data_IF_009596279285
#
_entry.id   IF_009596279285
#
_cell.length_a   1.000
_cell.length_b   1.000
_cell.length_c   1.000
_cell.angle_alpha   90.00
_cell.angle_beta   90.00
_cell.angle_gamma   90.00
#
_symmetry.space_group_name_H-M   'P 1'
#
loop_
_entity.id
_entity.type
_entity.pdbx_description
1 polymer ?
#
# COMPACT_ATOMS: atom_id res chain seq x y z
N UNK A 1 8.50 -7.48 -10.70
CA UNK A 1 8.09 -5.56 -10.60
C UNK A 1 6.60 -5.99 -10.03
N UNK A 2 6.56 -4.84 -9.05
CA UNK A 2 5.03 -5.13 -9.05
C UNK A 2 4.10 -3.69 -9.54
N UNK A 3 3.27 -3.99 -9.68
CA UNK A 3 2.14 -3.75 -10.49
C UNK A 3 1.01 -3.28 -9.83
N UNK A 4 0.24 -2.21 -9.44
CA UNK A 4 -1.47 -1.49 -9.37
C UNK A 4 -2.08 -0.71 -10.52
N UNK A 5 -2.97 -1.26 -11.04
CA UNK A 5 -4.29 -0.61 -11.48
C UNK A 5 -5.44 -0.60 -10.80
N UNK A 6 -6.08 0.59 -10.19
CA UNK A 6 -7.06 1.33 -10.19
C UNK A 6 -7.82 1.91 -10.72
N UNK A 7 -9.60 2.03 -10.54
CA UNK A 7 -10.51 2.90 -10.94
C UNK A 7 -11.00 3.17 -9.60
N UNK A 8 -10.69 4.57 -9.33
CA UNK A 8 -11.53 5.05 -8.05
C UNK A 8 -12.51 5.94 -8.75
N UNK A 9 -14.04 6.34 -8.10
CA UNK A 9 -15.02 6.07 -8.44
C UNK A 9 -15.22 7.11 -9.73
N UNK A 10 -15.00 5.75 -10.71
CA UNK A 10 -14.81 5.94 -12.19
C UNK A 10 -15.86 4.83 -12.92
N UNK A 11 -16.54 4.08 -11.66
CA UNK A 11 -17.41 2.78 -12.00
C UNK A 11 -18.75 3.10 -11.60
N UNK A 12 -19.99 3.06 -12.52
CA UNK A 12 -20.92 3.36 -11.94
C UNK A 12 -21.79 2.42 -10.69
N UNK A 13 -21.22 1.19 -10.50
CA UNK A 13 -21.70 0.49 -9.24
C UNK A 13 -20.37 0.44 -8.69
N UNK A 14 -18.89 0.60 -8.76
CA UNK A 14 -18.38 0.31 -7.70
C UNK A 14 -17.34 1.53 -7.37
N UNK A 15 -17.09 1.93 -6.21
CA UNK A 15 -16.53 3.52 -5.38
C UNK A 15 -14.49 2.94 -5.85
N UNK A 16 -14.22 1.51 -5.73
CA UNK A 16 -13.09 1.28 -5.84
C UNK A 16 -13.02 -0.40 -6.61
N UNK A 17 -12.15 -0.17 -8.05
CA UNK A 17 -11.78 -0.85 -8.40
C UNK A 17 -10.53 -1.50 -8.39
N UNK A 18 -9.41 -2.42 -7.86
CA UNK A 18 -8.25 -2.63 -8.07
C UNK A 18 -7.75 -3.90 -8.50
N UNK A 19 -6.44 -3.86 -9.40
CA UNK A 19 -5.97 -5.26 -10.09
C UNK A 19 -4.89 -5.02 -9.62
N UNK A 20 -3.73 -5.79 -9.03
CA UNK A 20 -2.56 -5.76 -8.37
C UNK A 20 -1.58 -7.24 -8.80
N UNK A 21 -0.85 -6.97 -9.44
CA UNK A 21 0.17 -8.36 -9.71
C UNK A 21 1.25 -7.76 -8.54
N UNK A 22 1.66 -8.96 -8.16
CA UNK A 22 2.94 -8.80 -7.60
C UNK A 22 3.96 -10.29 -7.47
N UNK A 23 5.03 -9.50 -8.09
CA UNK A 23 6.33 -10.42 -8.44
C UNK A 23 6.85 -10.33 -7.28
N UNK A 24 7.65 -11.60 -6.77
CA UNK A 24 8.26 -12.23 -5.50
C UNK A 24 9.10 -13.00 -5.86
N UNK A 25 10.58 -13.26 -5.17
CA UNK A 25 11.00 -14.16 -4.38
C UNK A 25 10.06 -15.92 -4.36
N UNK A 26 9.81 -17.05 -5.51
CA UNK A 26 9.12 -18.12 -5.21
C UNK A 26 9.22 -18.84 -3.71
N UNK A 27 10.33 -18.46 -3.55
CA UNK A 27 10.91 -18.81 -2.14
C UNK A 27 10.97 -18.22 -0.80
N UNK A 28 10.19 -17.01 -0.87
CA UNK A 28 9.40 -15.86 -0.21
C UNK A 28 8.05 -17.16 0.82
N UNK A 29 7.98 -17.47 2.04
CA UNK A 29 7.01 -18.18 2.61
C UNK A 29 5.52 -16.68 2.75
N UNK A 30 4.38 -16.98 2.21
CA UNK A 30 3.35 -16.29 2.55
C UNK A 30 2.41 -17.30 2.85
N UNK A 31 0.99 -16.49 3.95
CA UNK A 31 0.21 -16.77 4.28
C UNK A 31 -1.10 -16.48 2.62
N UNK A 32 -2.19 -17.20 2.79
CA UNK A 32 -2.86 -16.99 1.68
C UNK A 32 -3.71 -16.23 2.39
N UNK A 33 -4.84 -15.27 1.43
CA UNK A 33 -5.70 -14.29 1.66
C UNK A 33 -6.84 -14.89 2.76
N UNK A 34 -7.14 -14.64 3.79
CA UNK A 34 -7.29 -14.58 5.01
C UNK A 34 -7.68 -13.93 5.71
N UNK A 35 -8.95 -13.56 6.71
CA UNK A 35 -9.21 -12.85 8.14
C UNK A 35 -7.84 -13.28 9.28
N UNK A 36 -6.94 -12.41 9.22
CA UNK A 36 -5.92 -12.47 10.16
C UNK A 36 -6.75 -13.26 11.57
N UNK A 37 -6.23 -14.63 12.12
CA UNK A 37 -6.46 -15.16 13.40
C UNK A 37 -6.29 -13.66 14.05
N UNK A 38 -5.06 -12.99 14.61
CA UNK A 38 -4.53 -12.18 15.66
C UNK A 38 -5.09 -10.83 15.46
N UNK A 39 -5.49 -10.89 14.16
CA UNK A 39 -6.13 -9.49 13.63
C UNK A 39 -7.29 -9.58 12.99
N UNK A 40 -8.73 -10.21 13.18
CA UNK A 40 -9.71 -10.94 12.50
C UNK A 40 -10.36 -9.25 11.55
N UNK A 41 -10.66 -8.57 11.81
CA UNK A 41 -10.69 -7.33 10.95
C UNK A 41 -10.22 -6.73 9.81
N UNK A 42 -8.97 -7.47 9.78
CA UNK A 42 -8.06 -7.58 8.41
C UNK A 42 -7.80 -8.41 7.58
N UNK A 43 -8.60 -8.40 6.25
CA UNK A 43 -8.32 -9.75 5.03
C UNK A 43 -7.36 -9.16 4.32
N UNK A 44 -6.50 -9.75 4.73
CA UNK A 44 -5.08 -9.80 3.43
C UNK A 44 -4.71 -10.92 2.89
N UNK A 45 -3.04 -11.23 2.50
CA UNK A 45 -2.55 -12.12 2.62
C UNK A 45 -0.90 -11.46 3.33
N UNK A 46 -0.53 -12.24 4.17
CA UNK A 46 0.21 -11.97 4.74
C UNK A 46 2.02 -12.54 4.32
N UNK A 47 2.61 -11.80 4.68
CA UNK A 47 4.40 -12.21 4.15
C UNK A 47 4.66 -13.14 5.90
N UNK A 48 5.07 -13.80 5.78
CA UNK A 48 5.31 -14.65 7.59
C UNK A 48 6.96 -14.20 7.28
N UNK A 49 7.60 -13.91 6.42
CA UNK A 49 8.82 -13.42 7.07
C UNK A 49 8.96 -12.33 7.48
N UNK A 50 8.11 -11.16 6.86
CA UNK A 50 7.99 -10.18 7.07
C UNK A 50 7.01 -9.21 8.14
N UNK A 51 6.19 -10.18 8.10
CA UNK A 51 4.93 -10.02 9.03
C UNK A 51 4.25 -8.65 8.77
N UNK A 52 4.20 -8.61 7.55
CA UNK A 52 3.40 -7.23 7.21
C UNK A 52 2.24 -7.95 5.71
N UNK A 53 2.12 -7.16 4.58
CA UNK A 53 1.14 -7.53 3.23
C UNK A 53 1.19 -6.56 2.99
N UNK A 54 1.12 -6.69 1.34
CA UNK A 54 0.95 -5.67 0.68
C UNK A 54 -0.05 -5.20 -0.27
N UNK A 55 -1.58 -5.86 0.54
CA UNK A 55 -2.70 -5.24 0.07
C UNK A 55 -3.71 -5.64 1.05
N UNK A 56 -4.29 -5.24 1.80
CA UNK A 56 -5.33 -5.70 3.02
C UNK A 56 -6.46 -4.32 2.99
N UNK A 57 -7.96 -5.10 3.19
CA UNK A 57 -8.59 -4.53 3.44
C UNK A 57 -9.16 -5.01 5.03
N UNK A 58 -9.75 -3.33 5.64
CA UNK A 58 -10.70 -4.01 7.02
C UNK A 58 -11.98 -4.29 6.81
N UNK A 59 -12.88 -4.76 7.36
CA UNK A 59 -13.94 -5.15 7.56
C UNK A 59 -14.93 -3.34 7.71
N UNK A 60 -14.01 -2.56 8.27
CA UNK A 60 -14.86 -1.14 8.09
C UNK A 60 -14.38 0.10 6.65
N UNK A 61 -13.58 -0.55 5.83
CA UNK A 61 -13.73 -0.30 4.48
C UNK A 61 -11.85 -0.07 4.64
N UNK A 62 -11.16 0.29 6.00
CA UNK A 62 -9.62 0.68 5.65
C UNK A 62 -9.24 -0.16 4.32
N UNK A 63 -8.10 0.31 3.47
CA UNK A 63 -7.52 -0.31 2.55
C UNK A 63 -6.43 0.41 2.18
N UNK A 64 -5.45 -0.54 2.73
CA UNK A 64 -3.98 -0.04 1.90
C UNK A 64 -3.16 -1.53 1.17
N UNK A 65 -2.07 -0.28 -0.12
CA UNK A 65 -1.61 -1.18 -1.28
C UNK A 65 -0.38 -0.91 -1.07
N UNK A 66 0.85 -1.53 -1.31
CA UNK A 66 2.34 -1.14 -1.88
C UNK A 66 2.66 -1.47 -2.68
N UNK A 67 3.35 -0.43 -3.73
CA UNK A 67 3.92 -0.46 -4.75
C UNK A 67 5.72 -0.61 -4.86
N UNK A 68 6.54 -1.81 -4.94
CA UNK A 68 7.95 -1.31 -4.73
C UNK A 68 8.42 -0.52 -6.33
N UNK A 69 9.53 0.08 -5.86
CA UNK A 69 10.52 0.97 -6.65
C UNK A 69 11.70 -0.31 -7.17
N UNK A 70 11.78 -0.46 -8.24
CA UNK A 70 13.06 -0.85 -8.35
C UNK A 70 14.13 -0.17 -8.76
N UNK A 71 15.31 -0.44 -7.48
CA UNK A 71 16.53 0.84 -7.35
C UNK A 71 17.70 -0.08 -7.35
N UNK A 72 19.04 0.78 -8.12
CA UNK A 72 20.02 0.18 -7.93
C UNK A 72 21.08 0.08 -6.04
N UNK A 73 20.55 1.08 -5.44
CA UNK A 73 21.03 1.60 -4.21
C UNK A 73 20.00 1.00 -2.89
N UNK A 74 19.64 -0.01 -2.88
CA UNK A 74 18.67 -0.30 -1.74
C UNK A 74 19.60 -0.42 -0.60
N UNK A 75 18.78 -0.07 0.69
CA UNK A 75 19.21 -0.16 2.17
C UNK A 75 19.45 -1.47 2.43
N UNK A 76 19.42 -2.84 1.74
CA UNK A 76 20.15 -4.04 1.85
C UNK A 76 18.89 -4.48 3.41
N UNK A 77 19.95 -5.33 4.08
CA UNK A 77 19.64 -5.85 5.18
C UNK A 77 19.08 -4.75 6.29
N UNK A 78 19.37 -3.68 6.23
CA UNK A 78 18.90 -2.42 6.79
C UNK A 78 17.70 -1.74 6.80
N UNK A 79 16.96 -1.84 5.52
CA UNK A 79 15.41 -1.65 5.63
C UNK A 79 14.56 -2.37 5.81
N UNK A 80 13.64 -1.62 6.69
CA UNK A 80 12.37 -1.90 7.33
C UNK A 80 11.52 -2.93 6.24
N UNK A 81 10.72 -3.68 6.63
CA UNK A 81 9.72 -4.45 5.87
C UNK A 81 8.56 -3.33 5.58
N UNK A 82 8.74 -2.92 4.23
CA UNK A 82 7.60 -2.05 3.41
C UNK A 82 6.04 -2.89 3.76
N UNK A 83 6.12 -4.13 3.54
CA UNK A 83 4.66 -4.23 4.26
C UNK A 83 4.30 -4.53 5.41
N UNK A 84 4.69 -3.75 5.90
CA UNK A 84 4.68 -3.46 7.99
C UNK A 84 3.72 -1.91 7.71
N UNK A 85 3.83 -1.14 6.45
CA UNK A 85 3.62 0.40 6.34
C UNK A 85 1.70 -0.06 6.15
N UNK A 86 1.62 -1.17 5.23
CA UNK A 86 0.31 -1.96 4.61
C UNK A 86 -0.23 -2.12 6.10
N UNK A 87 0.28 -2.61 6.82
CA UNK A 87 -0.30 -3.30 8.21
C UNK A 87 -0.44 -2.23 8.82
N UNK A 88 0.28 -1.39 9.48
CA UNK A 88 0.54 -0.81 10.33
C UNK A 88 -1.25 0.89 9.75
N UNK A 89 -1.39 0.81 8.90
CA UNK A 89 -2.37 1.46 8.30
C UNK A 89 -3.55 0.70 8.45
N UNK A 90 -3.65 -0.38 8.18
CA UNK A 90 -4.81 -1.46 8.44
C UNK A 90 -5.55 -1.60 9.81
N UNK A 91 -4.40 -1.74 11.28
CA UNK A 91 -4.37 -1.70 12.28
C UNK A 91 -4.19 -0.01 13.08
N UNK A 92 -4.61 0.51 12.39
CA UNK A 92 -4.61 2.43 13.15
C UNK A 92 -6.05 2.79 12.58
N UNK A 93 -6.16 3.61 13.70
CA UNK A 93 -7.71 4.38 13.81
C UNK A 93 -7.66 5.98 12.84
N UNK A 94 -6.10 6.17 12.64
CA UNK A 94 -5.71 7.56 12.17
C UNK A 94 -6.25 7.61 10.92
N UNK A 95 -6.39 8.90 10.25
CA UNK A 95 -7.23 9.08 8.44
C UNK A 95 -6.07 9.25 7.69
N UNK A 96 -6.53 8.43 6.48
CA UNK A 96 -5.08 8.66 5.63
C UNK A 96 -4.15 9.20 5.54
N UNK A 97 -4.33 10.63 6.13
CA UNK A 97 -3.84 12.00 5.96
C UNK A 97 -2.29 11.62 6.53
N UNK A 98 -3.15 11.73 8.42
CA UNK A 98 -2.48 11.52 9.34
C UNK A 98 -1.43 10.69 9.17
N UNK A 99 -1.54 9.32 8.46
CA UNK A 99 -0.32 8.55 8.47
C UNK A 99 0.43 8.68 7.49
N UNK A 100 -0.20 9.24 6.61
CA UNK A 100 0.95 9.40 5.78
C UNK A 100 1.95 10.78 6.13
N UNK A 101 1.46 11.91 7.06
CA UNK A 101 1.96 12.52 7.22
C UNK A 101 3.02 11.78 8.41
N UNK A 102 2.62 11.37 9.25
CA UNK A 102 4.20 10.69 10.09
C UNK A 102 4.70 9.79 9.74
N UNK A 103 4.56 9.39 8.19
CA UNK A 103 5.24 8.61 7.49
C UNK A 103 6.09 9.17 6.95
N UNK A 104 5.93 10.49 6.73
CA UNK A 104 6.80 11.58 5.42
C UNK A 104 8.12 11.63 6.47
N UNK A 105 8.00 11.31 7.72
CA UNK A 105 8.98 12.10 8.51
C UNK A 105 9.91 10.83 8.29
N UNK A 106 9.49 9.33 8.05
CA UNK A 106 10.40 8.18 8.60
C UNK A 106 10.38 7.68 7.58
N UNK A 107 10.24 8.25 6.06
CA UNK A 107 10.10 7.24 4.66
C UNK A 107 11.20 7.05 4.41
N UNK A 108 12.54 7.88 4.78
CA UNK A 108 13.88 7.94 4.48
C UNK A 108 14.94 6.38 5.23
N UNK A 109 13.91 5.41 6.10
CA UNK A 109 14.60 4.30 6.79
C UNK A 109 13.20 2.76 6.22
N UNK A 110 13.21 3.07 4.83
CA UNK A 110 12.90 2.53 3.72
C UNK A 110 13.40 2.41 2.37
N UNK A 111 13.49 1.08 1.81
CA UNK A 111 13.47 1.18 0.64
C UNK A 111 12.56 1.65 -0.56
N UNK A 112 12.61 2.25 -1.56
CA UNK A 112 11.48 2.83 -2.58
C UNK A 112 10.44 2.54 -2.42
N UNK A 113 9.23 3.17 -2.45
CA UNK A 113 7.69 2.87 -2.39
C UNK A 113 7.02 4.07 -3.08
N UNK A 114 5.46 3.10 -3.56
CA UNK A 114 4.45 3.88 -3.65
C UNK A 114 3.67 3.21 -2.16
N UNK A 115 2.66 3.72 -0.89
CA UNK A 115 1.79 3.79 -0.40
C UNK A 115 0.91 4.04 -0.67
N UNK A 116 -0.49 3.09 -1.15
CA UNK A 116 -1.76 3.65 -1.31
C UNK A 116 -2.68 3.39 -0.29
N UNK A 117 -3.51 4.34 1.04
CA UNK A 117 -3.98 4.21 1.77
C UNK A 117 -5.45 4.94 1.76
N UNK A 118 -6.74 4.70 2.30
CA UNK A 118 -7.88 4.65 1.70
C UNK A 118 -8.68 4.42 3.10
N UNK A 119 -10.08 5.31 2.81
CA UNK A 119 -11.14 5.00 3.80
C UNK A 119 -12.22 5.39 3.03
N UNK A 120 -13.69 5.91 3.77
CA UNK A 120 -14.98 6.11 2.75
C UNK A 120 -14.84 7.29 2.38
N UNK A 121 -13.93 8.17 3.20
CA UNK A 121 -13.25 9.63 2.32
C UNK A 121 -12.72 9.73 1.42
N UNK A 122 -11.69 8.97 1.07
CA UNK A 122 -11.07 9.17 0.21
C UNK A 122 -9.83 8.21 0.36
N UNK A 123 -9.10 8.34 -1.06
CA UNK A 123 -8.07 7.53 -1.50
C UNK A 123 -6.84 7.99 -1.53
N UNK A 124 -5.56 7.71 -0.89
CA UNK A 124 -4.57 8.94 -1.01
C UNK A 124 -3.70 7.67 -1.49
N UNK A 125 -2.46 8.58 -1.92
CA UNK A 125 -0.86 7.82 -2.85
C UNK A 125 0.14 8.85 -2.02
N UNK A 126 0.94 7.95 -1.60
CA UNK A 126 2.52 8.48 -1.39
C UNK A 126 3.37 8.28 -2.00
N UNK A 127 4.60 8.78 -2.20
CA UNK A 127 6.13 8.19 -2.54
C UNK A 127 6.76 8.83 -1.68
N UNK A 128 7.74 7.84 -0.86
CA UNK A 128 8.80 8.07 -0.16
C UNK A 128 10.06 8.55 -1.17
N UNK A 129 10.15 8.69 -2.51
CA UNK A 129 11.04 9.53 -3.29
C UNK A 129 10.58 10.36 -4.18
N UNK A 130 9.11 11.08 -3.71
CA UNK A 130 9.07 12.29 -4.25
C UNK A 130 8.16 13.20 -3.29
N UNK A 131 7.91 12.30 -1.74
CA UNK A 131 7.62 13.45 -0.52
C UNK A 131 7.02 14.38 -0.78
N UNK A 132 5.47 13.74 -0.99
CA UNK A 132 4.08 14.33 -0.96
C UNK A 132 2.97 13.28 -1.07
N UNK A 133 2.17 13.98 -0.34
CA UNK A 133 0.89 13.37 -0.35
C UNK A 133 -0.32 13.43 -1.63
N UNK A 134 -0.72 12.53 -2.04
CA UNK A 134 -1.64 12.83 -3.10
C UNK A 134 -2.85 12.50 -2.89
N UNK A 135 -3.62 13.20 -2.85
CA UNK A 135 -5.42 12.68 -2.93
C UNK A 135 -5.81 12.26 -4.54
N UNK A 136 -5.92 10.64 -4.46
CA UNK A 136 -6.43 10.22 -5.88
C UNK A 136 -7.77 10.99 -6.29
N UNK A 137 -7.72 11.65 -7.74
CA UNK A 137 -9.04 12.16 -7.79
C UNK A 137 -9.87 11.01 -8.80
N UNK A 138 -11.35 11.11 -8.82
CA UNK A 138 -12.48 10.11 -9.73
C UNK A 138 -11.05 10.04 -11.14
N UNK A 139 -11.35 8.45 -11.57
CA UNK A 139 -10.25 8.13 -12.49
C UNK A 139 -10.31 6.67 -12.81
N UNK A 140 -9.11 6.62 -13.26
CA UNK A 140 -8.49 5.33 -13.81
C UNK A 140 -6.83 5.27 -13.76
N UNK A 141 -6.34 5.30 -12.75
CA UNK A 141 -4.81 5.00 -12.44
C UNK A 141 -4.31 4.12 -12.59
N UNK A 142 -2.92 4.12 -12.91
CA UNK A 142 -2.23 3.23 -12.94
C UNK A 142 -0.60 3.57 -12.88
N UNK A 143 0.76 2.76 -12.91
CA UNK A 143 2.02 2.88 -12.45
C UNK A 143 2.27 4.20 -13.20
N UNK A 144 2.66 4.69 -14.22
CA UNK A 144 2.92 5.82 -14.63
C UNK A 144 1.97 7.07 -13.89
N UNK A 145 0.39 6.52 -13.46
CA UNK A 145 0.11 8.28 -12.89
C UNK A 145 0.04 7.78 -11.12
N UNK A 146 0.54 6.86 -11.16
CA UNK A 146 1.14 6.87 -9.55
C UNK A 146 2.71 7.74 -9.20
N UNK A 147 3.33 7.96 -10.55
CA UNK A 147 4.61 8.17 -10.39
C UNK A 147 5.18 9.50 -11.37
N UNK A 148 3.73 9.87 -12.35
CA UNK A 148 4.25 10.97 -13.31
C UNK A 148 2.88 11.65 -13.65
N UNK A 149 2.94 12.60 -12.56
CA UNK A 149 1.93 13.60 -12.78
C UNK A 149 2.60 15.07 -11.96
N UNK A 150 4.37 15.53 -12.79
CA UNK A 150 5.06 15.91 -12.61
C UNK A 150 4.90 16.68 -14.12
#
# INVERSE_FOLDING_TARGET
MCLILLSCNAHPRYRLILAANRDEFHHRPTAPLAFWEDRPDILAGRDVRGGGTWLGITRTGRFSALTNFREPDSLGERALSRGLLVRGFLESRQSPVDYLADLEIEGNRYDGFNLLVGDSRGLYCYSNREGHIRKLSPGIHGPRSLSDLG
#
